data_IF_601603116416
#
_entry.id   IF_601603116416
#
_cell.length_a   1.000
_cell.length_b   1.000
_cell.length_c   1.000
_cell.angle_alpha   90.00
_cell.angle_beta   90.00
_cell.angle_gamma   90.00
#
_symmetry.space_group_name_H-M   'P 1'
#
loop_
_entity.id
_entity.type
_entity.pdbx_description
1 polymer ?
#
# COMPACT_ATOMS: atom_id res chain seq x y z
N UNK A 1 -6.46 -0.50 -14.53
CA UNK A 1 -7.34 -0.33 -13.54
C UNK A 1 -8.43 -0.75 -13.72
N UNK A 2 -9.14 -1.86 -12.81
CA UNK A 2 -10.77 -1.78 -12.39
C UNK A 2 -10.71 -0.97 -11.26
N UNK A 3 -11.43 0.31 -11.10
CA UNK A 3 -11.89 0.99 -11.00
C UNK A 3 -12.37 0.99 -8.98
N UNK A 4 -11.47 0.39 -8.28
CA UNK A 4 -12.13 0.08 -6.70
C UNK A 4 -13.70 1.05 -6.46
N UNK A 5 -14.52 0.21 -6.42
CA UNK A 5 -16.10 0.62 -5.78
C UNK A 5 -16.13 1.53 -4.53
N UNK A 6 -16.71 2.56 -3.80
CA UNK A 6 -16.54 2.91 -2.89
C UNK A 6 -16.47 1.99 -1.76
N UNK A 7 -17.19 0.99 -1.54
CA UNK A 7 -17.46 -0.07 -0.79
C UNK A 7 -16.03 -0.87 -0.14
N UNK A 8 -15.17 -1.15 -1.55
CA UNK A 8 -14.09 -1.58 -2.01
C UNK A 8 -13.43 -0.72 -0.87
N UNK A 9 -13.35 0.61 -1.15
CA UNK A 9 -12.44 1.57 -0.39
C UNK A 9 -12.49 1.73 1.00
N UNK A 10 -13.72 2.03 1.48
CA UNK A 10 -14.12 1.48 2.66
C UNK A 10 -13.62 0.70 3.67
N UNK A 11 -13.80 -0.49 3.06
CA UNK A 11 -13.09 -1.69 3.64
C UNK A 11 -11.67 -1.69 3.74
N UNK A 12 -11.14 -1.03 2.87
CA UNK A 12 -9.66 -0.94 2.92
C UNK A 12 -9.03 -0.26 3.50
N UNK A 13 -10.00 0.93 4.03
CA UNK A 13 -9.40 1.81 5.05
C UNK A 13 -9.80 1.78 6.48
N UNK A 14 -10.88 0.66 6.99
CA UNK A 14 -11.18 0.06 7.65
C UNK A 14 -9.85 -1.18 8.02
N UNK A 15 -9.18 -1.67 7.11
CA UNK A 15 -7.79 -2.56 7.61
C UNK A 15 -6.94 -2.27 7.83
N UNK A 16 -7.05 -0.83 7.05
CA UNK A 16 -5.28 -0.37 7.49
C UNK A 16 -5.48 0.32 8.37
N UNK A 17 -6.63 1.26 9.06
CA UNK A 17 -6.91 1.86 10.29
C UNK A 17 -6.36 0.56 11.34
N UNK A 18 -7.35 -0.84 11.17
CA UNK A 18 -6.93 -2.09 12.69
C UNK A 18 -5.77 -2.48 12.61
N UNK A 19 -4.88 -2.11 11.12
CA UNK A 19 -3.68 -2.44 11.90
C UNK A 19 -2.33 -1.52 11.88
N UNK A 20 -3.21 -0.01 12.63
CA UNK A 20 -2.43 0.88 13.69
C UNK A 20 -2.15 0.77 14.87
N UNK A 21 -3.33 -0.53 15.43
CA UNK A 21 -2.78 -0.98 17.03
C UNK A 21 -1.45 -1.54 17.02
N UNK A 22 -1.13 -1.07 18.27
CA UNK A 22 0.04 -1.47 18.63
C UNK A 22 0.06 -3.14 19.17
N UNK A 23 1.41 -4.05 18.80
CA UNK A 23 1.55 -5.45 18.53
C UNK A 23 0.56 -6.61 17.88
N UNK A 24 0.74 -7.43 18.44
CA UNK A 24 0.40 -8.76 16.91
C UNK A 24 -1.06 -8.62 16.79
N UNK A 25 -1.69 -7.67 15.66
CA UNK A 25 -2.65 -7.83 15.57
C UNK A 25 -3.12 -8.75 14.37
N UNK A 26 -3.89 -9.91 14.48
CA UNK A 26 -4.54 -10.25 13.56
C UNK A 26 -5.61 -10.30 13.37
N UNK A 27 -5.71 -9.72 11.88
CA UNK A 27 -7.06 -9.20 11.62
C UNK A 27 -7.70 -10.33 10.68
N UNK A 28 -8.84 -10.70 11.34
CA UNK A 28 -9.81 -11.47 10.55
C UNK A 28 -10.93 -11.13 9.38
N UNK A 29 -11.37 -11.94 9.00
CA UNK A 29 -12.66 -11.22 8.24
C UNK A 29 -13.75 -10.97 8.70
N UNK A 30 -13.93 -11.74 9.88
CA UNK A 30 -15.21 -11.50 11.28
C UNK A 30 -14.96 -10.22 11.30
N UNK A 31 -14.08 -10.22 12.52
CA UNK A 31 -13.12 -8.68 13.15
C UNK A 31 -13.21 -7.42 11.96
N UNK A 32 -12.55 -7.75 10.87
CA UNK A 32 -13.03 -6.38 9.78
C UNK A 32 -13.97 -6.09 9.49
N UNK A 33 -15.19 -7.58 9.39
CA UNK A 33 -16.41 -7.06 9.00
C UNK A 33 -17.58 -6.22 10.06
N UNK A 34 -17.25 -6.44 11.28
CA UNK A 34 -17.66 -5.72 12.93
C UNK A 34 -16.80 -4.07 12.51
N UNK A 35 -15.83 -3.99 12.30
CA UNK A 35 -15.33 -2.72 11.96
C UNK A 35 -15.81 -1.45 10.91
N UNK A 36 -16.56 -2.58 9.75
CA UNK A 36 -16.92 -1.94 9.18
C UNK A 36 -18.18 -1.91 9.32
N UNK A 37 -19.20 -2.26 10.14
CA UNK A 37 -20.52 -2.42 10.54
C UNK A 37 -21.17 -3.03 9.26
N UNK A 38 -20.64 -4.52 8.87
CA UNK A 38 -21.11 -5.42 7.94
C UNK A 38 -21.06 -6.70 8.63
N UNK A 39 -21.89 -7.44 7.71
CA UNK A 39 -21.58 -9.05 7.93
C UNK A 39 -20.47 -9.43 7.23
N UNK A 40 -20.09 -10.79 7.21
CA UNK A 40 -18.86 -11.10 6.94
C UNK A 40 -18.92 -11.32 5.70
N UNK A 41 -20.00 -12.06 5.18
CA UNK A 41 -20.68 -12.80 3.68
C UNK A 41 -20.85 -11.67 2.86
N UNK A 42 -20.78 -10.38 3.54
CA UNK A 42 -20.90 -8.82 2.10
C UNK A 42 -19.56 -8.58 2.28
N UNK A 43 -18.56 -8.77 3.06
CA UNK A 43 -16.87 -8.47 2.59
C UNK A 43 -16.67 -9.45 1.43
N UNK A 44 -17.29 -11.08 1.79
CA UNK A 44 -16.56 -11.37 0.42
C UNK A 44 -17.45 -11.59 -1.04
N UNK A 45 -18.56 -10.28 -0.64
CA UNK A 45 -19.15 -10.19 -1.79
C UNK A 45 -17.96 -8.61 -2.51
N UNK A 46 -17.51 -8.51 -2.47
CA UNK A 46 -16.74 -7.14 -2.34
C UNK A 46 -14.98 -7.58 -2.28
N UNK A 47 -14.41 -8.04 -1.49
CA UNK A 47 -13.59 -9.53 -2.30
C UNK A 47 -13.23 -10.85 -2.10
N UNK A 48 -13.02 -11.28 -2.88
CA UNK A 48 -13.32 -12.78 -2.48
C UNK A 48 -12.25 -13.73 -1.57
N UNK A 49 -11.28 -12.71 -1.10
CA UNK A 49 -10.73 -13.43 -0.34
C UNK A 49 -9.79 -12.19 1.04
N UNK A 50 -9.52 -12.74 2.13
CA UNK A 50 -8.90 -11.93 2.90
C UNK A 50 -7.50 -11.33 2.17
N UNK A 51 -6.66 -12.11 1.31
CA UNK A 51 -5.35 -11.88 1.04
C UNK A 51 -6.15 -10.38 -0.54
N UNK A 52 -7.01 -10.65 -0.93
CA UNK A 52 -6.99 -9.77 -2.12
C UNK A 52 -7.33 -8.25 -1.31
N UNK A 53 -8.37 -7.88 -0.25
CA UNK A 53 -7.70 -6.86 0.66
C UNK A 53 -6.44 -6.19 0.94
N UNK A 54 -5.62 -7.09 1.06
CA UNK A 54 -4.87 -6.80 1.34
C UNK A 54 -3.71 -6.57 0.15
N UNK A 55 -3.86 -7.73 -1.10
CA UNK A 55 -3.12 -7.29 -2.03
C UNK A 55 -3.93 -5.39 -3.07
N UNK A 56 -4.83 -5.11 -2.24
CA UNK A 56 -5.75 -4.10 -2.87
C UNK A 56 -4.84 -3.16 -1.99
N UNK A 57 -4.55 -2.69 -0.60
CA UNK A 57 -3.93 -1.95 0.08
C UNK A 57 -2.04 -1.87 0.04
N UNK A 58 -1.86 -3.38 -0.46
CA UNK A 58 0.13 -2.88 -1.00
C UNK A 58 -0.32 -2.19 -2.63
N UNK A 59 -1.34 -2.15 -3.59
CA UNK A 59 -1.48 -1.89 -4.69
C UNK A 59 -1.54 -0.40 -4.64
N UNK A 60 -2.26 0.23 -3.54
CA UNK A 60 -2.43 1.59 -3.27
C UNK A 60 -1.36 2.00 -2.93
N UNK A 61 -0.38 1.60 -1.53
CA UNK A 61 0.54 2.05 -1.38
C UNK A 61 1.99 2.26 -2.16
N UNK A 62 2.01 1.22 -3.31
CA UNK A 62 3.08 1.33 -4.55
C UNK A 62 2.43 2.38 -5.63
N UNK A 63 1.46 2.49 -6.12
CA UNK A 63 0.96 3.32 -7.01
C UNK A 63 1.10 4.78 -6.44
N UNK A 64 0.69 5.12 -5.00
CA UNK A 64 0.79 6.40 -4.35
C UNK A 64 2.16 6.90 -4.12
N UNK A 65 3.14 5.84 -3.36
CA UNK A 65 4.53 6.25 -3.46
C UNK A 65 5.28 6.40 -4.75
N UNK A 66 4.68 5.63 -5.68
CA UNK A 66 5.73 5.84 -6.78
C UNK A 66 4.91 7.01 -8.07
N UNK A 67 3.69 7.81 -7.78
CA UNK A 67 3.52 9.13 -8.25
C UNK A 67 4.31 9.93 -7.65
N UNK A 68 4.08 10.02 -6.54
CA UNK A 68 4.69 11.35 -5.44
C UNK A 68 6.14 11.03 -5.96
N UNK A 69 7.05 9.74 -6.36
CA UNK A 69 8.35 10.06 -6.23
C UNK A 69 9.03 10.04 -7.84
N UNK A 70 7.91 9.75 -8.43
CA UNK A 70 7.70 10.15 -10.78
C UNK A 70 8.27 11.82 -10.14
N UNK A 71 6.91 12.55 -9.68
CA UNK A 71 6.74 13.90 -9.65
C UNK A 71 8.10 14.95 -8.90
N UNK A 72 8.65 14.23 -7.81
CA UNK A 72 10.01 14.70 -7.41
C UNK A 72 10.75 14.16 -8.56
N UNK A 73 11.42 12.92 -9.27
CA UNK A 73 12.09 12.79 -9.98
C UNK A 73 12.05 13.78 -11.22
N UNK A 74 10.53 13.79 -12.05
CA UNK A 74 10.36 15.09 -12.76
C UNK A 74 10.70 16.55 -12.57
N UNK A 75 10.67 16.90 -11.72
CA UNK A 75 11.58 18.09 -11.00
C UNK A 75 12.90 18.32 -11.79
N UNK A 76 13.36 19.64 -11.62
CA UNK A 76 14.65 19.85 -11.73
C UNK A 76 15.63 20.45 -11.32
N UNK A 77 15.29 19.59 -10.03
CA UNK A 77 16.11 19.78 -8.46
C UNK A 77 16.90 18.79 -8.72
N UNK A 78 18.49 19.24 -8.18
CA UNK A 78 19.53 18.22 -8.04
C UNK A 78 19.23 17.16 -7.37
N UNK A 79 20.09 15.77 -7.89
CA UNK A 79 19.99 14.89 -7.47
C UNK A 79 20.35 14.41 -5.77
N UNK A 80 20.62 14.72 -5.44
CA UNK A 80 21.10 14.87 -3.63
C UNK A 80 19.57 15.35 -3.14
N UNK A 81 19.16 16.45 -3.25
CA UNK A 81 17.89 17.17 -2.85
C UNK A 81 16.87 16.62 -3.44
N UNK A 82 16.72 15.65 -4.26
CA UNK A 82 15.69 14.54 -4.67
C UNK A 82 15.88 13.64 -3.84
N UNK A 83 16.68 13.12 -3.64
CA UNK A 83 17.33 12.15 -2.64
C UNK A 83 16.59 12.34 -0.89
N UNK A 84 17.06 13.42 -0.70
CA UNK A 84 16.51 14.06 0.51
C UNK A 84 15.28 13.76 0.53
N UNK A 85 14.37 14.38 -0.28
CA UNK A 85 12.98 14.56 -0.58
C UNK A 85 12.27 13.08 -0.54
N UNK A 86 12.52 12.21 -1.43
CA UNK A 86 12.19 10.96 -1.35
C UNK A 86 12.23 10.50 0.46
N UNK A 87 13.32 10.47 0.83
CA UNK A 87 13.79 10.29 2.21
C UNK A 87 12.88 10.53 2.91
N UNK A 88 12.15 11.99 3.24
CA UNK A 88 11.03 12.75 3.47
C UNK A 88 10.01 12.71 3.71
N UNK A 89 9.85 11.86 2.44
CA UNK A 89 8.64 11.29 1.59
C UNK A 89 8.24 10.03 2.04
N UNK A 90 9.11 9.12 2.29
CA UNK A 90 9.01 7.50 3.27
C UNK A 90 8.91 7.81 4.51
N UNK A 91 9.50 8.88 4.99
CA UNK A 91 9.22 8.98 6.62
C UNK A 91 8.15 9.57 6.84
N UNK A 92 7.68 10.67 6.36
CA UNK A 92 6.45 11.28 6.64
C UNK A 92 4.98 10.22 6.20
N UNK A 93 5.38 9.76 4.93
CA UNK A 93 4.06 8.67 4.70
C UNK A 93 3.90 7.62 5.81
N UNK A 94 5.38 6.98 6.35
CA UNK A 94 5.50 6.05 8.03
C UNK A 94 4.74 6.94 8.59
N UNK A 95 4.66 8.38 9.25
CA UNK A 95 3.75 8.89 10.18
C UNK A 95 2.76 9.24 10.14
N UNK A 96 2.26 9.42 9.22
CA UNK A 96 1.09 9.56 8.90
C UNK A 96 -0.23 8.51 8.59
N UNK A 97 0.43 7.23 7.79
CA UNK A 97 -0.38 6.25 7.67
C UNK A 97 0.45 4.99 8.27
N UNK A 98 0.74 4.98 9.85
CA UNK A 98 1.34 4.07 10.77
C UNK A 98 0.60 2.41 10.18
N UNK A 99 -0.30 2.19 9.99
CA UNK A 99 -0.98 0.72 9.65
C UNK A 99 -0.65 0.35 8.48
N UNK A 100 -0.50 1.59 7.61
CA UNK A 100 0.29 0.61 5.95
C UNK A 100 1.74 0.76 6.18
N UNK A 101 2.26 1.16 7.09
CA UNK A 101 3.70 1.63 7.31
C UNK A 101 3.96 -0.06 8.21
N UNK A 102 3.33 -0.51 9.00
CA UNK A 102 3.41 -2.06 9.05
C UNK A 102 2.98 -2.82 8.52
N UNK A 103 2.18 -2.35 6.92
CA UNK A 103 2.14 -3.21 5.87
C UNK A 103 3.42 -3.32 5.46
N UNK A 104 4.08 -2.29 4.60
CA UNK A 104 5.24 -2.07 3.74
C UNK A 104 6.37 -2.52 4.72
N UNK A 105 6.55 -3.22 6.20
CA UNK A 105 7.39 -3.29 6.63
C UNK A 105 7.42 -4.90 6.91
N UNK A 106 6.40 -5.16 6.60
CA UNK A 106 5.65 -6.96 6.54
C UNK A 106 5.59 -7.41 8.02
N UNK A 107 5.41 -6.48 8.46
CA UNK A 107 5.08 -6.76 10.26
C UNK A 107 3.28 -7.09 10.26
N UNK A 108 2.56 -7.09 9.62
CA UNK A 108 1.39 -6.97 9.23
C UNK A 108 0.46 -8.40 8.12
N UNK A 109 1.48 -9.25 8.25
CA UNK A 109 1.41 -10.28 7.23
C UNK A 109 1.14 -11.53 8.14
N UNK A 110 -0.05 -12.70 7.69
CA UNK A 110 0.37 -13.69 8.33
C UNK A 110 0.72 -14.52 7.02
N UNK A 111 1.04 -15.86 7.69
CA UNK A 111 1.18 -17.14 6.57
C UNK A 111 0.32 -16.75 4.78
N UNK A 112 -1.04 -16.67 5.05
CA UNK A 112 -2.06 -16.49 4.22
C UNK A 112 -1.18 -15.37 3.23
N UNK A 113 -0.85 -14.30 3.59
CA UNK A 113 -0.32 -13.30 3.26
C UNK A 113 1.56 -12.94 2.43
N UNK A 114 1.86 -14.22 2.91
CA UNK A 114 3.57 -14.23 2.80
C UNK A 114 4.06 -14.21 1.33
N UNK A 115 2.65 -14.38 0.46
CA UNK A 115 3.11 -14.33 -0.61
C UNK A 115 3.18 -12.62 -1.28
N UNK A 116 2.90 -11.61 -0.54
CA UNK A 116 2.68 -10.36 -0.84
C UNK A 116 3.95 -9.64 -0.33
N UNK A 117 5.37 -10.60 0.75
CA UNK A 117 6.07 -9.93 0.95
C UNK A 117 7.13 -9.63 -0.21
N UNK A 118 7.51 -10.50 -1.20
CA UNK A 118 7.90 -10.50 -2.82
C UNK A 118 7.36 -8.86 -3.45
N UNK A 119 6.12 -9.05 -3.49
CA UNK A 119 5.49 -7.59 -3.66
C UNK A 119 6.06 -6.58 -3.04
N UNK A 120 6.25 -6.36 -2.12
CA UNK A 120 6.73 -5.36 -1.09
C UNK A 120 8.52 -5.51 -1.52
N UNK A 121 8.85 -6.45 -1.07
CA UNK A 121 10.09 -6.34 -1.62
C UNK A 121 10.63 -5.71 -3.64
N UNK A 122 10.04 -6.03 -3.93
CA UNK A 122 10.11 -5.44 -5.23
C UNK A 122 9.82 -3.94 -5.28
N UNK A 123 9.40 -3.42 -4.56
CA UNK A 123 8.54 -2.17 -4.13
C UNK A 123 9.86 -1.35 -3.81
N UNK A 124 10.50 -1.71 -2.72
CA UNK A 124 11.61 -1.23 -2.76
C UNK A 124 12.34 -0.79 -3.36
N UNK A 125 13.01 -2.48 -4.31
CA UNK A 125 14.19 -2.29 -5.01
C UNK A 125 13.88 -1.97 -6.22
N UNK A 126 12.52 -1.55 -6.84
CA UNK A 126 11.98 -1.07 -7.84
C UNK A 126 11.90 0.45 -7.77
N UNK A 127 12.52 0.59 -6.62
CA UNK A 127 12.90 2.67 -6.69
C UNK A 127 13.46 2.92 -8.27
N UNK A 128 13.02 2.76 -9.38
CA UNK A 128 13.29 2.84 -10.60
C UNK A 128 14.00 3.87 -11.00
N UNK A 129 15.00 4.32 -10.57
CA UNK A 129 15.53 4.74 -11.29
C UNK A 129 15.74 4.57 -13.21
N UNK A 130 14.73 4.04 -13.69
CA UNK A 130 14.56 4.20 -15.21
C UNK A 130 13.92 5.17 -15.08
N UNK A 131 14.56 6.47 -15.37
CA UNK A 131 13.67 7.69 -16.38
C UNK A 131 13.15 6.70 -17.66
N UNK A 132 11.68 7.52 -17.14
CA UNK A 132 11.24 7.25 -18.32
C UNK A 132 11.61 8.17 -19.78
N UNK A 133 12.81 7.58 -20.13
CA UNK A 133 13.55 8.04 -21.60
C UNK A 133 11.90 7.38 -22.57
N UNK A 134 11.40 8.53 -22.91
CA UNK A 134 10.71 8.45 -24.21
C UNK A 134 11.40 7.76 -25.31
N UNK A 135 10.93 6.44 -25.55
CA UNK A 135 11.38 6.36 -26.64
C UNK A 135 10.38 6.79 -27.81
N UNK A 136 11.07 7.55 -27.92
CA UNK A 136 10.80 8.41 -29.44
C UNK A 136 11.36 7.44 -30.45
N UNK A 137 10.61 6.88 -31.33
CA UNK A 137 10.52 6.21 -32.63
C UNK A 137 10.85 6.96 -33.21
N UNK A 138 11.92 7.46 -34.04
CA UNK A 138 12.25 7.35 -35.03
C UNK A 138 12.01 6.47 -36.32
#
# INVERSE_FOLDING_TARGET
MEKLKPRQLDIMQNLAKMLEAKGPVKVTTASLARECGITEAAIYRHFPSKKKIYEGLVEFCEESLFDLIGDINSSKDPYLKKVSRIMILLVSFSEKNPGLARLLTREAFSVEEASLDDRIKQMFFQNRITNKTKSSKI
#
